data_IF_197519169515
#
_entry.id   IF_197519169515
#
_cell.length_a   1.000
_cell.length_b   1.000
_cell.length_c   1.000
_cell.angle_alpha   90.00
_cell.angle_beta   90.00
_cell.angle_gamma   90.00
#
_symmetry.space_group_name_H-M   'P 1'
#
loop_
_entity.id
_entity.type
_entity.pdbx_description
1 polymer ?
#
# COMPACT_ATOMS: atom_id res chain seq x y z
N UNK A 1 -2.91 -1.95 9.26
CA UNK A 1 -1.99 -3.40 10.24
C UNK A 1 -2.81 -4.57 9.85
N UNK A 2 -2.08 -5.93 10.05
CA UNK A 2 -2.83 -6.97 10.68
C UNK A 2 -3.87 -7.10 11.06
N UNK A 3 -3.84 -6.22 12.68
CA UNK A 3 -5.14 -6.07 13.09
C UNK A 3 -6.20 -5.89 12.86
N UNK A 4 -6.16 -4.79 11.61
CA UNK A 4 -7.62 -4.34 10.97
C UNK A 4 -8.33 -5.30 10.40
N UNK A 5 -7.93 -6.33 10.32
CA UNK A 5 -8.50 -7.85 9.57
C UNK A 5 -9.86 -8.03 10.68
N UNK A 6 -9.56 -7.15 11.88
CA UNK A 6 -10.62 -7.79 13.15
C UNK A 6 -11.89 -7.06 12.96
N UNK A 7 -11.59 -5.83 11.92
CA UNK A 7 -12.87 -4.67 11.85
C UNK A 7 -13.18 -4.79 11.01
N UNK A 8 -12.87 -5.04 9.64
CA UNK A 8 -12.75 -4.86 8.47
C UNK A 8 -12.69 -6.14 7.34
N UNK A 9 -13.84 -6.36 6.38
CA UNK A 9 -14.09 -7.34 5.87
C UNK A 9 -13.65 -6.88 4.36
N UNK A 10 -13.57 -5.84 4.06
CA UNK A 10 -13.41 -5.50 2.40
C UNK A 10 -12.61 -4.50 2.38
N UNK A 11 -12.04 -4.15 1.39
CA UNK A 11 -11.22 -3.02 0.79
C UNK A 11 -11.68 -2.13 0.26
N UNK A 12 -12.10 -0.71 -0.13
CA UNK A 12 -12.46 0.13 -1.11
C UNK A 12 -11.23 0.58 -1.61
N UNK A 13 -11.13 0.35 -2.78
CA UNK A 13 -9.87 1.47 -3.74
C UNK A 13 -10.74 2.47 -4.88
N UNK A 14 -10.34 3.97 -4.47
CA UNK A 14 -11.06 4.87 -4.98
C UNK A 14 -9.70 4.96 -6.26
N UNK A 15 -10.41 4.76 -7.36
CA UNK A 15 -9.78 4.61 -8.48
C UNK A 15 -9.85 6.53 -9.47
N UNK A 16 -8.73 7.18 -9.56
CA UNK A 16 -8.80 8.39 -9.93
C UNK A 16 -7.17 8.74 -10.71
N UNK A 17 -7.44 9.59 -11.22
CA UNK A 17 -6.18 10.22 -11.75
C UNK A 17 -5.11 10.59 -10.90
N UNK A 18 -4.40 11.21 -10.97
CA UNK A 18 -3.43 12.22 -9.45
C UNK A 18 -4.03 13.37 -9.77
N UNK A 19 -4.15 13.83 -10.83
CA UNK A 19 -4.58 15.08 -11.32
C UNK A 19 -6.27 15.52 -10.56
N UNK A 20 -7.12 14.34 -10.13
CA UNK A 20 -8.42 14.84 -9.89
C UNK A 20 -8.46 14.24 -8.02
N UNK A 21 -7.07 13.90 -7.21
CA UNK A 21 -7.35 13.36 -5.85
C UNK A 21 -8.40 14.09 -5.16
N UNK A 22 -7.47 15.58 -5.18
CA UNK A 22 -8.30 16.70 -4.34
C UNK A 22 -9.37 16.80 -4.27
N UNK A 23 -10.26 16.88 -5.37
CA UNK A 23 -11.32 16.76 -5.69
C UNK A 23 -12.38 15.42 -5.23
N UNK A 24 -11.70 14.31 -5.37
CA UNK A 24 -12.23 13.10 -5.02
C UNK A 24 -12.28 12.37 -3.24
N UNK A 25 -11.17 13.31 -3.03
CA UNK A 25 -11.55 13.02 -1.36
C UNK A 25 -11.80 13.74 -0.55
N UNK A 26 -12.38 15.16 -1.45
CA UNK A 26 -13.29 16.09 -0.91
C UNK A 26 -14.93 15.49 -0.43
N UNK A 27 -14.96 14.08 -0.96
CA UNK A 27 -16.39 13.60 -0.55
C UNK A 27 -16.12 12.68 0.55
N UNK A 28 -17.06 12.76 1.28
CA UNK A 28 -17.05 11.81 2.69
C UNK A 28 -17.29 10.67 2.04
N UNK A 29 -16.76 9.33 2.35
CA UNK A 29 -16.33 7.97 3.08
C UNK A 29 -16.52 7.04 3.57
N UNK A 30 -17.22 6.59 3.95
CA UNK A 30 -18.03 5.47 5.10
C UNK A 30 -16.76 4.46 4.93
N UNK A 31 -16.23 4.22 6.17
CA UNK A 31 -15.86 2.81 6.54
C UNK A 31 -14.44 3.76 7.09
N UNK A 32 -13.42 2.09 7.65
CA UNK A 32 -11.95 3.21 8.33
C UNK A 32 -11.37 3.53 7.20
N UNK A 33 -10.81 4.62 7.65
CA UNK A 33 -9.54 5.42 6.65
C UNK A 33 -8.29 4.91 7.36
N UNK A 34 -7.70 4.29 6.18
CA UNK A 34 -6.26 4.04 6.47
C UNK A 34 -5.40 4.25 5.01
N UNK A 35 -4.57 5.07 5.74
CA UNK A 35 -3.11 5.48 5.07
C UNK A 35 -2.12 4.09 4.88
N UNK A 36 -1.70 3.37 3.61
CA UNK A 36 -0.67 2.99 3.65
C UNK A 36 0.76 3.01 3.82
N UNK A 37 1.54 2.37 4.32
CA UNK A 37 2.93 2.18 4.87
C UNK A 37 3.65 3.18 3.75
N UNK A 38 4.74 3.41 3.36
CA UNK A 38 5.46 3.74 1.87
C UNK A 38 5.94 2.32 1.17
N UNK A 39 5.53 2.51 -0.04
CA UNK A 39 5.65 1.57 -0.69
C UNK A 39 6.13 2.18 -2.07
N UNK A 40 7.23 1.85 -3.31
CA UNK A 40 7.53 1.65 -4.10
C UNK A 40 6.84 1.28 -5.25
N UNK A 41 6.83 2.24 -6.15
CA UNK A 41 5.72 1.76 -7.32
C UNK A 41 6.31 0.78 -8.33
N UNK A 42 6.20 -0.14 -9.14
CA UNK A 42 6.59 -0.86 -9.62
C UNK A 42 6.32 -0.68 -11.36
N UNK A 43 4.78 0.40 -11.27
CA UNK A 43 4.06 0.49 -12.58
C UNK A 43 5.34 1.22 -13.41
N UNK A 44 5.13 0.95 -15.19
CA UNK A 44 5.94 2.09 -15.65
C UNK A 44 6.15 3.42 -15.63
N UNK A 45 4.94 3.65 -15.45
CA UNK A 45 4.85 5.08 -15.12
C UNK A 45 5.28 5.98 -14.08
N UNK A 46 5.71 5.23 -13.07
CA UNK A 46 6.11 5.31 -11.62
C UNK A 46 6.98 4.96 -11.30
N UNK A 47 7.71 3.91 -11.83
CA UNK A 47 8.45 2.95 -11.22
C UNK A 47 9.90 4.09 -10.32
N UNK A 48 9.43 2.80 -9.40
CA UNK A 48 10.58 3.35 -8.14
C UNK A 48 10.25 4.63 -7.16
N UNK A 49 8.80 5.58 -7.64
CA UNK A 49 8.96 6.61 -7.15
C UNK A 49 7.92 5.96 -5.93
N UNK A 50 8.40 6.54 -4.72
CA UNK A 50 7.42 6.02 -3.68
C UNK A 50 6.24 7.18 -3.72
N UNK A 51 5.03 6.16 -3.23
CA UNK A 51 3.74 6.18 -2.68
C UNK A 51 3.50 6.40 -4.26
N UNK A 52 3.60 6.63 -4.99
CA UNK A 52 2.93 6.90 -6.64
C UNK A 52 2.46 5.62 -7.04
N UNK A 53 1.58 4.80 -6.31
CA UNK A 53 1.24 3.50 -6.56
C UNK A 53 -0.04 3.84 -7.47
N UNK A 54 -0.64 2.87 -8.36
CA UNK A 54 -1.90 2.35 -8.95
C UNK A 54 -2.76 1.51 -7.65
N UNK A 55 -4.05 1.87 -8.49
CA UNK A 55 -4.76 1.41 -7.63
C UNK A 55 -4.83 -0.29 -7.41
N UNK A 56 -4.18 -1.13 -8.38
CA UNK A 56 -4.12 -2.29 -7.84
C UNK A 56 -2.81 -2.63 -7.18
N UNK A 57 -1.95 -1.43 -7.20
CA UNK A 57 -0.63 -1.82 -6.15
C UNK A 57 -0.83 -1.47 -4.65
N UNK A 58 -1.67 -0.33 -4.81
CA UNK A 58 -2.36 -0.11 -3.14
C UNK A 58 -2.97 -1.11 -2.75
N UNK A 59 -3.92 -1.81 -3.60
CA UNK A 59 -4.62 -2.83 -3.19
C UNK A 59 -3.91 -4.06 -2.58
N UNK A 60 -3.64 -4.89 -3.56
CA UNK A 60 -2.20 -5.69 -3.45
C UNK A 60 -1.32 -5.35 -2.19
N UNK A 61 -0.30 -4.10 -1.84
CA UNK A 61 0.21 -3.63 -0.49
C UNK A 61 -0.95 -4.17 0.60
N UNK A 62 -1.79 -3.62 0.23
CA UNK A 62 -2.71 -3.84 1.76
C UNK A 62 -3.18 -4.71 2.11
N UNK A 63 -3.95 -5.93 1.19
CA UNK A 63 -4.11 -7.16 1.47
C UNK A 63 -3.01 -8.12 1.77
N UNK A 64 -1.57 -7.86 1.17
CA UNK A 64 -0.51 -8.12 2.04
C UNK A 64 -0.40 -7.94 3.36
N UNK A 65 -0.13 -6.78 4.06
CA UNK A 65 -0.31 -6.32 5.37
C UNK A 65 -1.46 -7.05 5.81
N UNK A 66 -2.49 -7.00 5.49
CA UNK A 66 -3.97 -7.71 6.29
C UNK A 66 -3.67 -9.21 6.37
N UNK A 67 -2.43 -9.98 5.72
CA UNK A 67 -2.20 -11.21 5.95
C UNK A 67 -2.67 -11.91 4.64
N UNK A 68 -2.85 -12.18 3.69
CA UNK A 68 -3.44 -12.45 1.92
C UNK A 68 -2.63 -12.23 1.26
N UNK A 69 -1.23 -13.23 1.38
CA UNK A 69 0.03 -13.10 0.25
C UNK A 69 -0.94 -13.03 -1.04
N UNK A 70 -1.44 -14.63 -0.87
CA UNK A 70 -2.05 -15.21 -2.11
C UNK A 70 -2.71 -14.11 -3.05
N UNK A 71 -3.88 -13.31 -2.23
CA UNK A 71 -4.58 -12.76 -3.32
C UNK A 71 -3.94 -11.34 -3.45
N UNK A 72 -2.66 -10.96 -3.00
CA UNK A 72 -1.71 -10.15 -3.70
C UNK A 72 -0.82 -10.69 -5.00
N UNK A 73 -0.70 -11.95 -4.79
CA UNK A 73 0.13 -11.86 -6.28
C UNK A 73 -1.05 -12.66 -7.18
N UNK A 74 -2.34 -12.93 -6.86
CA UNK A 74 -3.72 -12.98 -7.52
C UNK A 74 -3.91 -11.57 -8.24
N UNK A 75 -3.75 -10.65 -7.74
CA UNK A 75 -3.90 -9.18 -8.19
C UNK A 75 -3.08 -8.55 -8.94
N UNK A 76 -1.40 -8.81 -8.52
CA UNK A 76 -0.83 -8.43 -9.46
C UNK A 76 -0.13 -9.44 -10.65
N UNK A 77 -0.63 -10.74 -10.77
CA UNK A 77 -0.74 -11.25 -12.15
C UNK A 77 -0.88 -11.12 -13.09
N UNK A 78 -1.99 -10.27 -13.01
CA UNK A 78 -3.14 -9.50 -14.39
C UNK A 78 -2.24 -8.81 -14.63
N UNK A 79 -1.07 -8.15 -14.56
CA UNK A 79 -0.01 -6.51 -14.41
C UNK A 79 1.23 -7.25 -14.94
N UNK A 80 1.53 -7.08 -16.37
CA UNK A 80 3.11 -7.82 -16.74
C UNK A 80 4.24 -6.85 -15.92
N UNK A 81 3.78 -5.77 -14.85
CA UNK A 81 4.51 -5.11 -13.99
C UNK A 81 4.39 -5.72 -13.25
N UNK A 82 3.37 -6.50 -12.46
CA UNK A 82 3.19 -6.71 -11.29
C UNK A 82 3.63 -7.48 -10.28
N UNK A 83 4.99 -8.07 -11.14
CA UNK A 83 6.19 -9.25 -10.32
C UNK A 83 6.91 -8.29 -10.14
N UNK A 84 7.64 -7.15 -10.71
CA UNK A 84 8.40 -5.81 -10.36
C UNK A 84 7.62 -5.14 -9.01
N UNK A 85 6.85 -4.94 -8.68
CA UNK A 85 5.95 -4.52 -7.95
C UNK A 85 6.46 -5.12 -6.36
N UNK A 86 6.12 -6.25 -6.54
CA UNK A 86 6.11 -7.21 -5.58
C UNK A 86 7.60 -7.83 -4.93
N UNK A 87 8.43 -7.74 -6.08
CA UNK A 87 9.94 -7.94 -5.85
C UNK A 87 10.30 -6.55 -5.20
N UNK A 88 10.11 -5.40 -5.72
CA UNK A 88 10.52 -3.98 -5.41
C UNK A 88 10.29 -3.80 -3.57
N UNK A 89 9.05 -4.45 -3.25
CA UNK A 89 8.80 -4.16 -2.15
C UNK A 89 8.81 -5.78 -0.89
N UNK A 90 9.06 -6.62 -1.30
CA UNK A 90 8.80 -8.02 -0.41
C UNK A 90 9.25 -7.70 1.04
N UNK A 91 10.54 -7.24 0.81
CA UNK A 91 10.66 -7.29 2.63
C UNK A 91 10.33 -6.06 3.44
N UNK A 92 9.75 -5.16 2.40
CA UNK A 92 9.08 -3.92 2.97
C UNK A 92 7.52 -4.68 3.87
N UNK A 93 6.95 -5.41 2.46
CA UNK A 93 5.62 -6.06 3.05
C UNK A 93 5.74 -7.21 3.57
N UNK A 94 6.90 -7.94 3.82
CA UNK A 94 6.77 -9.04 4.94
C UNK A 94 7.48 -8.33 6.44
N UNK A 95 7.70 -7.04 6.71
CA UNK A 95 8.31 -6.35 7.90
C UNK A 95 6.68 -5.73 8.31
N UNK A 96 6.29 -4.79 7.44
CA UNK A 96 4.63 -4.16 8.06
C UNK A 96 4.10 -5.14 7.84
N UNK A 97 3.82 -6.50 7.32
CA UNK A 97 2.94 -7.49 8.02
C UNK A 97 2.89 -8.05 9.40
N UNK A 98 3.89 -7.70 10.08
CA UNK A 98 4.87 -8.21 11.31
C UNK A 98 4.19 -7.52 12.85
N UNK A 99 4.46 -5.86 12.04
CA UNK A 99 4.11 -4.70 12.49
C UNK A 99 3.07 -4.62 13.23
N UNK A 100 2.88 -4.03 14.93
CA UNK A 100 1.98 -4.36 15.64
C UNK A 100 1.24 -2.53 16.28
N UNK A 101 2.22 -1.35 15.17
CA UNK A 101 1.98 -0.69 16.43
C UNK A 101 2.17 0.60 14.83
N UNK A 102 2.26 1.78 15.05
CA UNK A 102 2.41 2.85 14.30
C UNK A 102 3.70 3.09 14.42
N UNK A 103 4.49 2.78 15.59
CA UNK A 103 5.58 3.07 15.70
C UNK A 103 6.77 2.30 15.13
N UNK A 104 6.48 1.00 15.09
CA UNK A 104 7.29 0.08 14.12
C UNK A 104 7.14 0.00 13.27
N UNK A 105 6.38 0.87 12.40
CA UNK A 105 5.87 0.85 11.12
C UNK A 105 7.03 2.39 11.15
N UNK A 106 6.99 3.09 11.86
CA UNK A 106 7.91 4.19 11.31
C UNK A 106 9.15 4.14 11.11
N UNK A 107 9.80 3.13 12.37
CA UNK A 107 10.91 2.55 12.72
C UNK A 107 11.49 1.56 11.28
N UNK A 108 10.65 0.58 10.66
CA UNK A 108 10.55 -0.21 9.43
C UNK A 108 10.98 1.22 8.74
N UNK A 109 10.21 2.08 8.57
CA UNK A 109 10.71 2.92 7.66
C UNK A 109 12.42 3.75 8.08
N UNK A 110 12.38 4.13 9.04
CA UNK A 110 13.54 4.61 9.41
C UNK A 110 14.64 3.32 8.46
N UNK A 111 14.30 2.60 9.44
CA UNK A 111 16.04 0.96 8.63
C UNK A 111 15.96 1.25 7.28
N UNK A 112 14.81 1.79 6.41
CA UNK A 112 14.94 0.95 4.91
C UNK A 112 15.38 2.61 4.63
N UNK A 113 15.47 3.56 5.38
CA UNK A 113 15.73 5.04 4.95
C UNK A 113 14.72 5.78 4.03
N UNK A 114 13.17 5.64 4.41
CA UNK A 114 12.17 6.04 4.07
C UNK A 114 11.98 7.37 5.14
N UNK A 115 12.67 7.67 5.65
CA UNK A 115 12.57 9.00 6.84
C UNK A 115 11.76 10.35 6.74
N UNK A 116 12.01 10.30 5.01
CA UNK A 116 11.29 11.71 4.44
C UNK A 116 10.02 11.49 4.05
N UNK A 117 9.52 10.01 3.47
CA UNK A 117 8.34 9.97 3.68
C UNK A 117 7.21 10.74 4.20
N UNK A 118 6.93 11.90 3.88
CA UNK A 118 5.72 12.70 4.69
C UNK A 118 4.47 11.88 5.14
N UNK A 119 4.67 11.65 6.17
CA UNK A 119 3.35 11.25 7.24
C UNK A 119 2.66 11.55 7.11
N UNK A 120 2.37 13.17 6.72
CA UNK A 120 1.42 14.17 6.87
C UNK A 120 0.67 13.99 5.95
#
# INVERSE_FOLDING_TARGET
MKSDKKFVNSITGIDCSWNLITSAFKKPFTGISRKLPPLLAGNPMNYSKLNKLSTVEALAGAVYILGEPDLTHNLLQKFKWGNTFFELNKNLLQDYSKAKSEAEILEICHEYGLANAQFT
#
